data_IF_382615529603
#
_entry.id   IF_382615529603
#
_cell.length_a   1.000
_cell.length_b   1.000
_cell.length_c   1.000
_cell.angle_alpha   90.00
_cell.angle_beta   90.00
_cell.angle_gamma   90.00
#
_symmetry.space_group_name_H-M   'P 1'
#
loop_
_entity.id
_entity.type
_entity.pdbx_description
1 polymer ?
#
# COMPACT_ATOMS: atom_id res chain seq x y z
N UNK A 1 -17.66 -5.78 27.61
CA UNK A 1 -18.49 -4.94 28.56
C UNK A 1 -19.86 -5.43 28.40
N UNK A 2 -20.80 -5.14 29.75
CA UNK A 2 -21.90 -5.70 30.04
C UNK A 2 -23.02 -5.00 29.01
N UNK A 3 -24.20 -5.61 29.16
CA UNK A 3 -25.42 -5.27 28.35
C UNK A 3 -25.56 -3.88 28.68
N UNK A 4 -25.32 -3.93 29.94
CA UNK A 4 -25.87 -2.85 30.80
C UNK A 4 -24.72 -0.91 30.26
N UNK A 5 -23.60 -1.40 30.03
CA UNK A 5 -22.60 -0.58 29.75
C UNK A 5 -23.33 -0.04 28.17
N UNK A 6 -23.69 -1.22 27.50
CA UNK A 6 -23.69 -1.07 26.28
C UNK A 6 -25.00 -0.22 25.73
N UNK A 7 -26.41 -0.25 27.15
CA UNK A 7 -27.71 0.77 26.87
C UNK A 7 -27.35 1.80 27.89
N UNK A 8 -25.99 1.83 28.53
CA UNK A 8 -26.09 3.39 29.06
C UNK A 8 -25.11 4.04 28.18
N UNK A 9 -24.09 3.53 27.08
CA UNK A 9 -23.37 4.34 26.08
C UNK A 9 -24.27 4.74 25.04
N UNK A 10 -25.29 4.20 24.51
CA UNK A 10 -26.44 3.77 23.30
C UNK A 10 -27.26 5.32 24.04
N UNK A 11 -27.77 5.56 25.21
CA UNK A 11 -28.66 6.40 25.65
C UNK A 11 -27.63 7.82 25.81
N UNK A 12 -26.94 7.81 26.75
CA UNK A 12 -25.52 8.68 26.70
C UNK A 12 -25.73 9.61 25.07
N UNK A 13 -25.08 8.25 23.71
CA UNK A 13 -25.18 8.67 21.95
C UNK A 13 -25.97 9.99 22.11
N UNK A 14 -27.73 8.92 22.38
CA UNK A 14 -28.77 9.47 22.26
C UNK A 14 -29.29 10.74 22.97
N UNK A 15 -28.96 11.39 23.88
CA UNK A 15 -28.97 12.10 24.48
C UNK A 15 -27.67 13.13 24.94
N UNK A 16 -27.36 12.98 23.99
CA UNK A 16 -25.84 13.93 23.97
C UNK A 16 -24.91 13.93 24.96
N UNK A 17 -25.11 13.39 25.51
CA UNK A 17 -24.06 13.52 27.26
C UNK A 17 -22.59 12.75 27.51
N UNK A 18 -22.47 12.22 26.12
CA UNK A 18 -20.98 11.50 26.42
C UNK A 18 -20.28 12.49 26.20
N UNK A 19 -19.03 12.58 26.93
CA UNK A 19 -18.68 13.91 26.82
C UNK A 19 -17.89 14.21 25.95
N UNK A 20 -18.44 15.03 25.01
CA UNK A 20 -17.43 15.54 24.10
C UNK A 20 -16.59 16.20 24.34
N UNK A 21 -16.06 16.77 25.64
CA UNK A 21 -15.19 17.30 26.07
C UNK A 21 -13.77 17.69 25.28
N UNK A 22 -13.95 16.79 23.84
CA UNK A 22 -12.34 17.11 23.30
C UNK A 22 -12.46 17.62 22.50
N UNK A 23 -13.84 18.61 21.90
CA UNK A 23 -13.96 18.80 20.53
C UNK A 23 -13.39 20.74 20.64
N UNK A 24 -13.54 21.40 22.28
CA UNK A 24 -13.09 22.19 22.80
C UNK A 24 -12.09 22.90 22.04
N UNK A 25 -10.80 22.03 22.24
CA UNK A 25 -9.63 22.84 22.18
C UNK A 25 -8.93 22.51 20.82
N UNK A 26 -9.06 21.57 20.05
CA UNK A 26 -8.47 21.59 18.48
C UNK A 26 -9.09 22.69 17.88
N UNK A 27 -8.88 24.05 18.10
CA UNK A 27 -8.93 24.87 17.23
C UNK A 27 -8.54 24.55 15.91
N UNK A 28 -9.50 24.49 14.89
CA UNK A 28 -10.07 23.71 13.58
C UNK A 28 -9.03 24.80 13.13
N UNK A 29 -7.53 24.00 12.57
CA UNK A 29 -6.88 24.37 11.58
C UNK A 29 -7.07 23.97 10.12
N UNK A 30 -7.85 24.85 9.58
CA UNK A 30 -8.52 24.43 7.71
C UNK A 30 -7.59 23.98 7.04
N UNK A 31 -6.61 23.26 7.82
CA UNK A 31 -5.76 22.65 6.78
C UNK A 31 -5.75 21.03 6.60
N UNK A 32 -6.46 20.66 5.29
CA UNK A 32 -6.55 19.60 5.24
C UNK A 32 -5.76 18.23 5.62
N UNK A 33 -5.46 18.12 6.70
CA UNK A 33 -3.98 17.31 6.99
C UNK A 33 -5.03 16.41 7.89
N UNK A 34 -4.52 15.34 7.68
CA UNK A 34 -5.37 14.03 8.88
C UNK A 34 -4.18 13.70 9.75
N UNK A 35 -3.84 13.59 10.67
CA UNK A 35 -3.12 13.28 11.68
C UNK A 35 -2.90 12.29 12.10
N UNK A 36 -3.93 11.37 11.85
CA UNK A 36 -3.88 10.19 12.11
C UNK A 36 -3.13 8.72 10.67
N UNK A 37 -2.61 10.12 9.53
CA UNK A 37 -1.93 9.26 8.35
C UNK A 37 -0.73 9.52 8.68
N UNK A 38 0.26 8.22 8.12
CA UNK A 38 1.91 8.58 8.34
C UNK A 38 2.12 10.02 7.72
N UNK A 39 3.09 10.77 7.69
CA UNK A 39 3.98 11.47 6.21
C UNK A 39 4.85 10.14 6.10
N UNK A 40 5.07 10.10 4.29
CA UNK A 40 6.46 9.90 4.10
C UNK A 40 7.20 11.16 4.73
N UNK A 41 8.71 10.42 5.38
CA UNK A 41 9.57 11.42 5.70
C UNK A 41 10.17 12.25 5.44
N UNK A 42 9.97 11.90 3.75
CA UNK A 42 10.73 12.95 2.79
C UNK A 42 10.35 13.44 2.04
N UNK A 43 10.62 14.85 2.04
CA UNK A 43 9.71 15.78 1.36
C UNK A 43 8.77 15.75 -0.01
N UNK A 44 8.51 17.05 -0.21
CA UNK A 44 7.84 17.30 -1.70
C UNK A 44 8.40 17.00 -2.94
N UNK A 45 9.78 16.80 -2.95
CA UNK A 45 10.99 16.83 -3.92
C UNK A 45 11.27 15.90 -4.48
N UNK A 46 10.30 15.09 -4.34
CA UNK A 46 10.38 13.07 -4.45
C UNK A 46 9.09 12.96 -5.19
N UNK A 47 8.38 13.54 -6.00
CA UNK A 47 7.45 13.14 -7.23
C UNK A 47 7.41 11.60 -8.02
N UNK A 48 8.89 11.40 -8.25
CA UNK A 48 9.10 9.93 -8.83
C UNK A 48 8.97 8.69 -7.47
N UNK A 49 9.48 9.09 -6.76
CA UNK A 49 9.80 8.14 -5.56
C UNK A 49 8.37 8.03 -5.11
N UNK A 50 7.38 9.13 -4.89
CA UNK A 50 6.26 9.01 -4.21
C UNK A 50 5.51 8.47 -4.93
N UNK A 51 5.34 8.80 -6.69
CA UNK A 51 4.22 7.78 -7.18
C UNK A 51 4.89 6.54 -7.53
N UNK A 52 5.68 5.87 -7.22
CA UNK A 52 6.46 4.67 -7.37
C UNK A 52 5.78 3.53 -5.88
N UNK A 53 5.72 4.57 -4.81
CA UNK A 53 5.24 4.12 -3.83
C UNK A 53 3.83 3.86 -3.83
N UNK A 54 3.18 5.18 -4.57
CA UNK A 54 1.77 4.96 -4.59
C UNK A 54 1.11 4.14 -5.36
N UNK A 55 1.87 3.56 -6.42
CA UNK A 55 1.60 2.61 -6.96
C UNK A 55 2.01 1.41 -6.83
N UNK A 56 2.69 1.01 -6.10
CA UNK A 56 2.92 -0.72 -5.57
C UNK A 56 1.86 0.13 -4.04
N UNK A 57 1.89 0.97 -3.66
CA UNK A 57 0.77 0.70 -2.74
C UNK A 57 -0.70 0.73 -2.49
N UNK A 58 -1.26 1.22 -3.95
CA UNK A 58 -2.59 0.91 -4.84
C UNK A 58 -2.81 -0.55 -4.99
N UNK A 59 -1.28 -0.85 -5.83
CA UNK A 59 -2.07 -2.28 -6.26
C UNK A 59 -2.13 -3.91 -5.29
N UNK A 60 -0.72 -2.93 -4.41
CA UNK A 60 -1.17 -4.57 -3.23
C UNK A 60 -2.40 -4.04 -2.47
N UNK A 61 -3.15 -3.28 -2.35
CA UNK A 61 -4.06 -2.89 -1.63
C UNK A 61 -5.15 -3.58 -2.28
N UNK A 62 -4.93 -3.55 -3.40
CA UNK A 62 -6.26 -4.14 -4.33
C UNK A 62 -6.18 -6.02 -4.32
N UNK A 63 -5.24 -6.30 -3.74
CA UNK A 63 -5.13 -7.42 -3.36
C UNK A 63 -6.15 -8.35 -2.08
N UNK A 64 -6.75 -9.03 -2.35
CA UNK A 64 -7.65 -9.78 -1.12
C UNK A 64 -6.88 -10.39 0.11
N UNK A 65 -6.71 -10.17 1.20
CA UNK A 65 -5.99 -10.67 1.83
C UNK A 65 -7.63 -11.24 3.04
N UNK A 66 -7.26 -12.80 3.18
CA UNK A 66 -8.33 -13.31 3.92
C UNK A 66 -7.63 -14.42 5.32
N UNK A 67 -9.06 -14.41 6.31
CA UNK A 67 -8.29 -15.39 7.00
C UNK A 67 -9.24 -16.44 7.07
N UNK A 68 -9.06 -17.92 6.39
CA UNK A 68 -9.41 -18.64 5.67
C UNK A 68 -8.79 -19.95 6.26
N UNK A 69 -9.26 -21.28 6.23
CA UNK A 69 -9.49 -22.93 6.46
C UNK A 69 -8.64 -23.23 5.47
N UNK A 70 -7.63 -23.94 5.38
CA UNK A 70 -7.06 -24.43 4.62
C UNK A 70 -7.40 -26.47 4.78
N UNK A 71 -7.02 -26.75 3.81
CA UNK A 71 -7.37 -28.25 3.78
C UNK A 71 -5.73 -29.02 4.24
N UNK A 72 -5.35 -30.53 4.37
CA UNK A 72 -4.12 -30.77 4.79
C UNK A 72 -3.22 -31.15 3.68
N UNK A 73 -3.77 -30.67 2.61
CA UNK A 73 -2.86 -30.12 1.41
C UNK A 73 -2.52 -28.83 1.11
N UNK A 74 -3.08 -27.83 1.68
CA UNK A 74 -2.95 -26.68 1.95
C UNK A 74 -3.69 -25.80 0.56
N UNK A 75 -5.32 -26.74 0.50
CA UNK A 75 -5.81 -25.92 -0.61
C UNK A 75 -6.92 -25.56 0.36
N UNK A 76 -7.53 -23.85 -0.40
CA UNK A 76 -8.93 -23.31 0.49
C UNK A 76 -9.72 -23.89 0.58
N UNK A 77 -10.45 -24.50 1.80
CA UNK A 77 -12.07 -24.62 1.83
C UNK A 77 -12.88 -23.21 1.90
N UNK A 78 -12.89 -22.35 2.92
CA UNK A 78 -13.42 -21.81 3.73
C UNK A 78 -13.14 -20.32 4.08
N UNK A 79 -13.47 -19.48 3.70
CA UNK A 79 -13.17 -18.00 4.60
C UNK A 79 -14.03 -17.83 6.21
N UNK A 80 -13.61 -17.78 6.93
CA UNK A 80 -13.88 -17.58 8.51
C UNK A 80 -14.03 -16.42 8.95
N UNK A 81 -15.51 -16.56 9.41
CA UNK A 81 -15.77 -15.05 10.06
C UNK A 81 -14.96 -14.57 11.36
N UNK A 82 -14.63 -13.84 11.19
CA UNK A 82 -13.62 -13.10 12.37
C UNK A 82 -13.28 -11.91 12.09
N UNK A 83 -13.24 -10.85 13.18
CA UNK A 83 -12.95 -9.35 13.40
C UNK A 83 -11.74 -9.24 12.34
N UNK A 84 -10.48 -10.18 12.38
CA UNK A 84 -9.45 -9.75 11.66
C UNK A 84 -9.98 -9.92 10.26
N UNK A 85 -10.86 -10.72 9.45
CA UNK A 85 -11.53 -10.46 7.90
C UNK A 85 -12.14 -9.11 7.72
N UNK A 86 -12.91 -8.50 8.92
CA UNK A 86 -13.39 -7.57 8.45
C UNK A 86 -12.52 -6.21 8.71
N UNK A 87 -11.15 -6.03 9.81
CA UNK A 87 -10.29 -5.72 9.37
C UNK A 87 -9.33 -5.36 8.12
N UNK A 88 -9.36 -6.48 7.76
CA UNK A 88 -8.48 -6.12 6.73
C UNK A 88 -9.29 -6.23 5.56
N UNK A 89 -10.61 -6.24 4.91
CA UNK A 89 -11.48 -5.98 4.09
C UNK A 89 -12.19 -4.77 4.16
N UNK A 90 -12.79 -4.63 5.25
CA UNK A 90 -13.71 -3.81 5.26
C UNK A 90 -13.57 -2.26 6.30
N UNK A 91 -13.05 -2.83 7.69
CA UNK A 91 -12.97 -1.29 8.33
C UNK A 91 -11.47 -2.15 9.46
N UNK A 92 -10.57 -1.52 9.35
CA UNK A 92 -9.29 -1.50 10.30
C UNK A 92 -9.20 -0.57 10.99
N UNK A 93 -9.79 0.37 10.87
CA UNK A 93 -10.15 0.87 12.41
C UNK A 93 -10.66 2.31 12.20
N UNK A 94 -11.09 2.83 12.90
CA UNK A 94 -11.96 4.25 12.63
C UNK A 94 -12.00 5.21 11.72
N UNK A 95 -10.26 5.04 11.86
CA UNK A 95 -10.44 6.40 10.61
C UNK A 95 -10.25 5.67 9.14
N UNK A 96 -10.07 4.47 8.94
CA UNK A 96 -9.05 3.71 7.60
C UNK A 96 -9.87 2.83 7.42
N UNK A 97 -10.25 2.43 5.80
CA UNK A 97 -10.79 1.28 5.63
C UNK A 97 -9.59 -0.37 5.15
N UNK A 98 -10.43 -1.16 5.51
CA UNK A 98 -9.07 -2.56 5.58
C UNK A 98 -7.84 -1.83 3.80
N UNK A 99 -8.69 -1.36 3.25
CA UNK A 99 -7.80 -1.30 2.05
C UNK A 99 -7.03 0.31 1.89
N UNK A 100 -7.78 1.14 2.75
CA UNK A 100 -6.53 2.30 3.13
C UNK A 100 -5.25 1.62 4.37
N UNK A 101 -6.00 0.68 4.99
CA UNK A 101 -4.98 0.33 5.85
C UNK A 101 -3.92 -0.63 5.76
N UNK A 102 -3.95 -1.31 4.44
CA UNK A 102 -2.73 -2.22 3.80
C UNK A 102 -2.10 -1.55 2.85
N UNK A 103 -2.87 -0.24 1.96
CA UNK A 103 -2.15 0.78 1.78
C UNK A 103 -0.74 1.29 2.65
N UNK A 104 -1.35 1.92 3.93
CA UNK A 104 -0.52 2.35 4.45
C UNK A 104 1.09 1.92 5.07
N UNK A 105 0.43 0.12 5.13
CA UNK A 105 1.05 -0.72 5.62
C UNK A 105 2.42 -0.50 4.46
N UNK A 106 2.17 -0.91 3.43
CA UNK A 106 3.34 -0.37 2.14
C UNK A 106 3.68 0.44 2.06
N UNK A 107 3.22 1.70 2.02
CA UNK A 107 3.97 2.98 1.93
C UNK A 107 4.35 3.11 3.35
N UNK A 108 4.25 2.91 4.28
CA UNK A 108 5.33 3.10 5.74
C UNK A 108 6.45 1.86 5.27
N UNK A 109 6.13 0.75 5.08
CA UNK A 109 7.02 -0.21 4.95
C UNK A 109 8.28 0.02 3.63
N UNK A 110 7.99 1.20 2.78
CA UNK A 110 8.76 1.25 1.55
C UNK A 110 9.61 2.81 2.02
N UNK A 111 8.75 3.34 2.89
CA UNK A 111 9.79 4.40 3.46
C UNK A 111 10.65 4.33 4.39
N UNK A 112 10.61 3.36 5.49
CA UNK A 112 11.43 3.08 6.76
C UNK A 112 12.08 1.82 6.21
N UNK A 113 11.72 1.08 5.22
CA UNK A 113 12.19 0.08 5.54
C UNK A 113 11.52 -1.50 6.16
N UNK A 114 10.38 -1.19 7.35
CA UNK A 114 9.90 -1.93 8.09
C UNK A 114 9.06 -1.17 8.08
N UNK A 115 7.73 -2.03 8.69
CA UNK A 115 6.48 -0.92 9.56
C UNK A 115 5.90 -2.28 10.43
N UNK A 116 5.32 -1.72 11.49
CA UNK A 116 5.00 -2.71 12.66
C UNK A 116 3.41 -2.30 12.40
N UNK A 117 3.24 -4.06 12.29
CA UNK A 117 1.45 -3.66 12.25
C UNK A 117 0.79 -3.94 13.72
N UNK A 118 0.00 -3.11 14.45
CA UNK A 118 -0.12 -3.31 15.95
C UNK A 118 -1.72 -3.94 16.19
N UNK A 119 -2.40 -4.96 17.29
CA UNK A 119 -3.58 -4.61 17.32
C UNK A 119 -3.59 -3.98 18.27
N UNK A 120 -4.88 -2.76 18.51
CA UNK A 120 -4.65 -1.89 18.71
C UNK A 120 -6.25 -2.39 19.79
N UNK A 121 -6.91 -2.60 19.33
CA UNK A 121 -8.21 -3.37 20.06
C UNK A 121 -8.13 -5.06 19.89
N UNK A 122 -8.79 -5.85 20.62
CA UNK A 122 -8.49 -7.37 20.85
C UNK A 122 -9.74 -8.02 21.79
N UNK A 123 -10.17 -8.89 21.60
CA UNK A 123 -11.07 -9.97 22.46
C UNK A 123 -11.06 -9.89 23.66
N UNK A 124 -9.06 -10.44 24.02
CA UNK A 124 -8.75 -10.73 25.28
C UNK A 124 -7.33 -9.67 24.86
N UNK A 125 -6.95 -9.66 26.10
CA UNK A 125 -5.47 -9.05 26.22
C UNK A 125 -4.69 -10.26 25.70
N UNK A 126 -3.74 -10.03 24.71
CA UNK A 126 -2.58 -11.05 23.84
C UNK A 126 -1.52 -11.27 25.12
N UNK A 127 -1.60 -10.83 25.75
CA UNK A 127 -0.30 -11.31 26.58
C UNK A 127 -0.84 -12.11 27.62
N UNK A 128 -2.25 -12.38 27.78
CA UNK A 128 -2.69 -13.19 29.26
C UNK A 128 -3.32 -14.29 28.33
N UNK A 129 -3.73 -13.98 26.85
CA UNK A 129 -4.10 -15.71 26.42
C UNK A 129 -3.81 -15.15 24.84
N UNK A 130 -3.83 -16.39 24.43
CA UNK A 130 -3.03 -16.91 22.87
C UNK A 130 -4.96 -16.95 22.09
N UNK A 131 -5.58 -16.84 22.86
CA UNK A 131 -7.26 -17.26 21.70
C UNK A 131 -7.58 -15.88 22.08
N UNK A 132 -7.36 -14.58 21.42
CA UNK A 132 -7.83 -13.61 21.17
C UNK A 132 -8.25 -13.41 19.89
N UNK A 133 -9.01 -12.21 19.20
CA UNK A 133 -9.35 -11.54 17.87
C UNK A 133 -9.19 -10.16 17.88
N UNK A 134 -8.72 -9.93 16.67
CA UNK A 134 -8.63 -8.87 16.87
C UNK A 134 -9.49 -7.85 15.84
N UNK A 135 -9.96 -6.76 16.48
CA UNK A 135 -11.25 -6.07 16.08
C UNK A 135 -10.50 -4.50 15.80
N UNK A 136 -9.48 -4.12 15.38
CA UNK A 136 -8.98 -2.99 15.04
C UNK A 136 -7.71 -2.93 15.59
N UNK A 137 -6.38 -2.53 14.25
CA UNK A 137 -5.02 -2.40 13.68
C UNK A 137 -4.67 -1.09 13.50
N UNK A 138 -3.84 -0.46 13.35
CA UNK A 138 -2.70 0.47 13.24
C UNK A 138 -1.28 -0.11 12.57
N UNK A 139 -0.90 1.03 11.88
CA UNK A 139 0.40 0.99 11.25
C UNK A 139 1.27 1.67 12.66
N UNK A 140 2.53 1.03 12.66
CA UNK A 140 3.22 1.50 13.82
C UNK A 140 4.94 1.89 13.08
N UNK A 141 5.07 3.26 13.56
CA UNK A 141 6.89 3.40 13.07
C UNK A 141 7.52 2.89 13.84
N UNK A 142 8.23 1.89 13.78
CA UNK A 142 9.29 1.13 14.56
C UNK A 142 10.86 2.72 14.61
N UNK A 143 10.89 2.43 16.38
CA UNK A 143 11.64 3.95 16.62
C UNK A 143 13.32 3.24 17.15
N UNK A 144 13.13 2.00 17.78
CA UNK A 144 14.07 1.19 18.69
C UNK A 144 13.61 -0.01 18.75
N UNK A 145 14.80 -1.18 18.75
CA UNK A 145 14.98 -2.31 18.93
C UNK A 145 15.22 -3.16 20.22
N UNK A 146 14.53 -3.92 20.49
CA UNK A 146 15.17 -4.87 22.23
C UNK A 146 15.37 -6.04 21.99
N UNK A 147 15.61 -6.89 22.58
CA UNK A 147 15.66 -8.41 22.22
C UNK A 147 14.01 -9.15 22.18
N UNK A 148 13.46 -8.86 23.07
CA UNK A 148 12.09 -9.19 22.96
C UNK A 148 10.88 -8.08 22.55
N UNK A 149 11.84 -7.08 22.76
CA UNK A 149 10.44 -6.17 22.99
C UNK A 149 10.65 -5.05 21.23
N UNK A 150 9.84 -4.23 21.13
CA UNK A 150 10.12 -2.90 20.07
C UNK A 150 9.14 -1.42 20.36
N UNK A 151 9.88 -0.74 20.20
CA UNK A 151 9.31 0.32 20.62
C UNK A 151 8.53 0.80 19.28
N UNK A 152 7.63 1.52 19.55
CA UNK A 152 6.81 1.70 18.08
C UNK A 152 5.98 2.87 18.60
N UNK A 153 5.81 3.83 17.38
CA UNK A 153 5.17 4.99 17.79
C UNK A 153 3.68 4.72 16.92
N UNK A 154 2.49 5.13 17.68
CA UNK A 154 1.42 4.52 16.86
C UNK A 154 0.31 5.94 17.03
N UNK A 155 -0.29 5.78 16.35
CA UNK A 155 -1.69 6.81 16.32
C UNK A 155 -2.62 6.48 17.58
N UNK A 156 -2.71 7.22 18.68
CA UNK A 156 -3.75 6.50 19.40
C UNK A 156 -5.31 7.52 19.10
N UNK A 157 -6.06 6.83 18.87
CA UNK A 157 -7.91 7.08 18.60
C UNK A 157 -8.42 7.84 20.18
N UNK A 158 -7.97 7.41 21.06
CA UNK A 158 -8.32 8.44 22.54
C UNK A 158 -8.05 9.54 22.52
N UNK A 159 -6.41 9.95 22.45
CA UNK A 159 -6.13 11.29 22.11
C UNK A 159 -6.05 12.05 21.36
N UNK A 160 -5.86 11.61 20.23
CA UNK A 160 -5.81 11.97 18.98
C UNK A 160 -4.26 12.24 18.57
N UNK A 161 -3.35 11.56 19.43
CA UNK A 161 -2.17 11.72 19.22
C UNK A 161 -1.61 10.78 18.71
N UNK A 162 0.00 10.70 18.63
CA UNK A 162 1.17 9.43 18.14
C UNK A 162 1.91 9.52 19.74
N UNK A 163 1.53 8.23 20.56
CA UNK A 163 1.97 7.76 21.58
C UNK A 163 3.67 7.05 21.40
N UNK A 164 4.46 6.87 22.10
CA UNK A 164 5.46 5.63 21.93
C UNK A 164 5.24 4.60 22.99
N UNK A 165 5.14 3.15 22.17
CA UNK A 165 4.61 2.02 22.96
C UNK A 165 5.84 0.89 22.93
N UNK A 166 6.12 0.53 24.09
CA UNK A 166 6.93 -0.90 24.21
C UNK A 166 6.49 -2.00 24.36
N UNK A 167 6.17 -2.69 22.95
CA UNK A 167 5.04 -3.31 22.98
C UNK A 167 6.17 -5.08 22.66
N UNK A 168 5.67 -6.41 22.96
CA UNK A 168 6.79 -7.40 23.01
C UNK A 168 6.22 -7.86 21.24
N UNK A 169 7.26 -8.24 21.21
CA UNK A 169 7.13 -8.99 19.59
C UNK A 169 6.59 -9.67 18.94
N UNK A 170 6.17 -10.72 20.37
CA UNK A 170 4.60 -11.68 19.71
C UNK A 170 3.81 -11.29 19.63
N UNK A 171 3.21 -9.95 20.00
CA UNK A 171 2.28 -9.64 19.61
C UNK A 171 2.19 -8.68 18.23
N UNK A 172 3.01 -8.25 17.92
CA UNK A 172 3.17 -7.03 16.92
C UNK A 172 3.51 -7.66 15.95
N UNK A 173 2.95 -7.75 14.67
CA UNK A 173 3.20 -7.78 12.72
C UNK A 173 4.28 -7.30 12.66
N UNK A 174 5.94 -7.70 12.35
CA UNK A 174 6.93 -6.51 11.95
C UNK A 174 7.17 -7.08 10.39
N UNK A 175 6.86 -6.27 9.45
CA UNK A 175 6.85 -6.17 8.36
C UNK A 175 8.33 -6.06 7.75
N UNK A 176 9.09 -6.52 7.33
CA UNK A 176 10.30 -5.81 6.56
C UNK A 176 10.13 -5.89 5.06
N UNK A 177 10.77 -4.45 4.38
CA UNK A 177 10.94 -4.37 3.07
C UNK A 177 11.30 -5.54 2.20
N UNK A 178 10.87 -6.36 1.31
CA UNK A 178 11.69 -7.74 0.31
C UNK A 178 12.44 -6.52 -0.22
N UNK A 179 12.16 -5.51 -0.87
CA UNK A 179 13.27 -4.72 -1.68
C UNK A 179 13.97 -3.61 -0.93
N UNK A 180 14.57 -4.27 0.16
CA UNK A 180 15.30 -3.18 1.12
C UNK A 180 16.63 -3.03 0.47
N UNK A 181 17.10 -3.94 -0.12
CA UNK A 181 18.38 -3.61 -1.03
C UNK A 181 18.48 -2.40 -2.34
N UNK A 182 17.18 -2.79 -2.46
CA UNK A 182 17.33 -1.78 -3.80
C UNK A 182 16.77 -0.41 -3.26
N UNK A 183 16.00 -0.19 -2.22
CA UNK A 183 15.13 0.94 -1.80
C UNK A 183 15.72 1.32 -0.31
N UNK A 184 16.19 1.17 0.13
CA UNK A 184 16.43 1.59 1.86
C UNK A 184 17.54 1.72 2.37
N UNK A 185 18.75 1.05 1.40
CA UNK A 185 19.57 0.46 2.01
C UNK A 185 20.83 2.00 1.78
N UNK A 186 21.44 2.03 2.77
CA UNK A 186 22.41 3.69 2.27
C UNK A 186 23.00 3.79 1.25
N UNK A 187 23.43 2.73 0.44
CA UNK A 187 23.76 3.02 -1.17
C UNK A 187 22.71 2.61 -2.02
N UNK A 188 21.84 2.06 -1.96
CA UNK A 188 20.83 1.95 -2.82
C UNK A 188 20.24 3.22 -4.09
N UNK A 189 19.93 2.37 -4.94
CA UNK A 189 19.88 2.66 -6.30
C UNK A 189 18.59 4.25 -5.85
N UNK A 190 17.67 3.66 -5.06
CA UNK A 190 16.48 4.79 -4.63
C UNK A 190 17.73 5.89 -3.89
N UNK A 191 18.51 5.76 -2.71
CA UNK A 191 19.12 6.82 -1.80
C UNK A 191 19.82 7.49 -2.41
N UNK A 192 20.61 7.06 -4.13
CA UNK A 192 21.25 7.74 -4.86
C UNK A 192 20.64 8.54 -5.52
N UNK A 193 19.14 7.86 -6.57
CA UNK A 193 18.61 8.85 -6.89
C UNK A 193 17.93 10.00 -5.98
N UNK A 194 17.72 9.71 -4.74
CA UNK A 194 17.23 10.72 -3.88
C UNK A 194 18.10 12.09 -3.57
N UNK A 195 19.02 11.48 -3.53
CA UNK A 195 20.64 12.16 -3.14
C UNK A 195 20.45 13.55 -4.32
N UNK A 196 20.20 12.70 -5.53
CA UNK A 196 20.14 13.27 -6.79
C UNK A 196 19.50 14.46 -6.90
N UNK A 197 18.09 13.89 -6.65
CA UNK A 197 16.87 14.90 -6.29
C UNK A 197 16.94 16.33 -5.59
N UNK A 198 17.75 16.12 -4.82
CA UNK A 198 17.80 16.83 -3.63
C UNK A 198 19.19 17.78 -3.85
N UNK A 199 20.03 17.29 -4.33
CA UNK A 199 21.04 18.29 -5.02
C UNK A 199 20.47 19.31 -6.34
N UNK A 200 19.92 18.46 -7.23
CA UNK A 200 18.67 19.74 -8.52
C UNK A 200 17.90 20.58 -7.43
N UNK A 201 17.35 19.87 -6.47
CA UNK A 201 16.29 21.30 -5.75
C UNK A 201 17.06 22.30 -5.23
N UNK A 202 18.30 22.09 -4.52
CA UNK A 202 19.21 22.77 -3.81
C UNK A 202 19.82 23.87 -5.27
N UNK A 203 20.17 23.89 -6.22
CA UNK A 203 20.92 23.92 -7.38
C UNK A 203 19.61 24.85 -7.79
N UNK A 204 18.62 24.57 -8.12
CA UNK A 204 17.25 25.31 -8.79
C UNK A 204 16.95 26.52 -8.02
N UNK A 205 17.22 26.19 -6.27
CA UNK A 205 16.51 26.93 -5.50
C UNK A 205 18.07 28.12 -5.36
N UNK A 206 19.30 27.70 -5.74
CA UNK A 206 20.14 28.74 -6.01
C UNK A 206 20.01 29.45 -7.15
N UNK A 207 19.59 28.87 -8.22
CA UNK A 207 19.19 29.42 -9.41
C UNK A 207 18.27 30.41 -9.47
N UNK A 208 17.08 29.90 -8.64
CA UNK A 208 15.88 31.07 -8.81
C UNK A 208 15.96 32.23 -7.70
N UNK A 209 16.74 32.17 -6.56
CA UNK A 209 17.50 33.25 -6.00
C UNK A 209 17.96 34.18 -6.83
N UNK A 210 18.85 34.44 -8.16
CA UNK A 210 19.09 35.26 -8.57
C UNK A 210 20.64 35.52 -8.76
N UNK A 211 21.79 34.32 -7.40
CA UNK A 211 22.67 33.89 -6.96
C UNK A 211 23.16 33.85 -8.62
N UNK A 212 24.06 34.34 -9.15
CA UNK A 212 24.85 33.80 -10.60
C UNK A 212 26.57 34.17 -9.94
N UNK A 213 27.31 32.64 -10.20
CA UNK A 213 28.41 32.12 -10.43
C UNK A 213 29.24 33.21 -11.00
N UNK A 214 29.94 34.42 -10.64
CA UNK A 214 30.57 35.57 -11.37
C UNK A 214 31.80 35.86 -10.55
N UNK A 215 32.73 35.84 -11.50
CA UNK A 215 34.35 36.12 -11.29
C UNK A 215 34.57 37.46 -11.25
N UNK A 216 34.62 38.21 -10.44
CA UNK A 216 34.79 39.82 -10.72
C UNK A 216 36.53 39.90 -10.96
N UNK A 217 36.78 40.49 -11.85
CA UNK A 217 38.49 40.42 -11.89
C UNK A 217 38.48 42.28 -11.72
N UNK A 218 39.12 42.42 -10.28
CA UNK A 218 39.52 43.72 -10.09
C UNK A 218 41.01 44.07 -10.78
N UNK A 219 40.79 45.51 -11.16
CA UNK A 219 41.73 46.21 -11.81
C UNK A 219 42.99 46.29 -10.66
N UNK A 220 43.28 45.90 -9.55
CA UNK A 220 43.95 45.63 -7.99
C UNK A 220 44.19 44.27 -7.85
N UNK A 221 45.49 44.39 -7.49
CA UNK A 221 45.87 43.12 -6.74
C UNK A 221 45.87 43.13 -4.83
N UNK A 222 44.29 42.74 -4.43
CA UNK A 222 44.27 42.06 -2.97
C UNK A 222 45.58 42.32 -2.15
N UNK A 223 46.46 42.96 -1.85
CA UNK A 223 47.24 43.07 -0.52
C UNK A 223 47.11 43.52 0.49
N UNK A 224 46.25 44.41 0.71
CA UNK A 224 46.29 44.77 2.36
C UNK A 224 44.34 45.12 2.33
N UNK A 225 44.14 45.11 4.10
CA UNK A 225 42.90 45.21 4.20
C UNK A 225 41.90 46.51 3.90
N UNK A 226 42.55 47.25 3.47
CA UNK A 226 42.11 48.30 2.75
C UNK A 226 41.32 47.65 1.30
N UNK A 227 42.25 47.08 0.69
CA UNK A 227 42.08 46.82 -0.67
C UNK A 227 40.50 45.81 -0.59
N UNK A 228 40.95 44.96 0.46
CA UNK A 228 40.52 43.51 0.56
C UNK A 228 38.81 44.41 1.07
N UNK A 229 38.38 45.22 2.13
CA UNK A 229 37.48 46.38 1.97
C UNK A 229 36.66 46.36 0.99
N UNK A 230 37.59 47.30 0.14
CA UNK A 230 37.10 47.81 -1.13
C UNK A 230 36.52 47.02 -1.67
N UNK A 231 37.57 45.55 -2.34
CA UNK A 231 36.50 44.50 -3.15
C UNK A 231 35.68 43.84 -2.68
N UNK A 232 35.20 43.64 -1.05
CA UNK A 232 33.72 43.72 -0.75
C UNK A 232 32.57 44.56 -0.68
N UNK A 233 32.95 45.61 -0.48
CA UNK A 233 31.96 46.75 -0.85
C UNK A 233 31.90 46.53 -2.63
N UNK A 234 32.64 46.82 -3.61
CA UNK A 234 32.27 46.10 -5.18
C UNK A 234 31.80 44.94 -4.63
N UNK A 235 31.96 43.74 -4.47
CA UNK A 235 31.04 42.63 -4.31
C UNK A 235 29.38 42.99 -4.09
N UNK A 236 29.08 43.55 -2.93
CA UNK A 236 28.56 44.16 -2.65
C UNK A 236 27.05 45.08 -2.98
N UNK A 237 27.88 46.09 -4.22
CA UNK A 237 27.72 46.95 -5.11
C UNK A 237 27.16 46.05 -6.12
N UNK A 238 27.19 45.15 -6.78
CA UNK A 238 27.33 44.32 -7.60
C UNK A 238 25.97 43.23 -7.48
N UNK A 239 25.75 42.78 -5.68
CA UNK A 239 24.83 41.53 -5.98
C UNK A 239 23.76 42.63 -5.20
N UNK A 240 23.76 43.61 -4.80
CA UNK A 240 22.48 45.14 -4.68
C UNK A 240 21.81 45.22 -6.01
N UNK A 241 23.06 45.46 -6.96
CA UNK A 241 22.57 45.69 -8.50
C UNK A 241 21.60 44.23 -9.40
N UNK A 242 22.47 43.04 -9.04
CA UNK A 242 21.60 41.92 -9.55
C UNK A 242 20.43 41.74 -8.85
N UNK A 243 20.20 41.66 -7.32
CA UNK A 243 19.01 41.68 -6.98
C UNK A 243 17.92 42.46 -7.41
N UNK A 244 18.15 43.86 -7.44
CA UNK A 244 17.25 44.95 -7.48
C UNK A 244 16.88 45.08 -9.29
N UNK A 245 17.55 44.38 -9.88
CA UNK A 245 17.57 44.87 -11.21
C UNK A 245 16.44 43.32 -11.80
N UNK A 246 15.30 43.85 -12.46
CA UNK A 246 14.40 43.28 -13.06
C UNK A 246 14.33 42.17 -14.28
N UNK A 247 15.98 42.39 -14.87
CA UNK A 247 16.57 41.34 -15.72
C UNK A 247 18.06 41.41 -15.66
N UNK A 248 18.26 41.34 -14.68
CA UNK A 248 19.86 40.87 -14.01
C UNK A 248 21.14 41.88 -14.56
N UNK A 249 20.74 43.40 -15.08
CA UNK A 249 21.77 44.04 -15.24
C UNK A 249 22.34 44.59 -14.23
N UNK A 250 24.11 44.55 -14.08
CA UNK A 250 24.97 45.07 -13.62
C UNK A 250 26.00 46.16 -14.05
N UNK A 251 26.22 47.50 -13.94
CA UNK A 251 27.21 48.13 -14.33
C UNK A 251 28.17 47.56 -14.51
N UNK A 252 29.55 47.52 -14.77
CA UNK A 252 31.06 46.90 -14.41
C UNK A 252 31.66 48.70 -14.60
N UNK A 253 32.53 48.60 -13.95
CA UNK A 253 33.34 49.89 -14.63
C UNK A 253 34.81 49.30 -15.84
N UNK A 254 35.03 49.97 -17.21
CA UNK A 254 35.68 49.71 -17.80
C UNK A 254 36.81 48.81 -17.96
N UNK A 255 37.38 48.73 -16.40
CA UNK A 255 38.70 48.14 -16.08
C UNK A 255 38.71 47.07 -15.34
N UNK A 256 37.53 46.64 -14.96
CA UNK A 256 36.97 45.41 -13.89
C UNK A 256 36.54 44.57 -15.50
N UNK A 257 36.12 43.40 -14.90
CA UNK A 257 35.92 41.81 -16.19
C UNK A 257 35.09 41.06 -15.28
N UNK A 258 33.85 41.10 -15.65
CA UNK A 258 32.83 40.08 -14.81
C UNK A 258 33.08 38.96 -15.97
N UNK A 259 33.26 37.62 -15.48
CA UNK A 259 32.94 36.94 -16.15
C UNK A 259 31.56 35.47 -15.50
N UNK A 260 30.34 35.44 -16.12
CA UNK A 260 29.26 34.47 -15.79
C UNK A 260 30.26 32.71 -15.76
N UNK A 261 30.73 32.39 -14.64
CA UNK A 261 30.63 30.94 -14.72
C UNK A 261 29.50 30.02 -15.43
N UNK A 262 29.02 29.44 -16.14
CA UNK A 262 28.25 28.62 -17.01
C UNK A 262 28.82 27.48 -16.34
N UNK A 263 28.29 26.75 -15.36
CA UNK A 263 28.37 25.34 -14.53
C UNK A 263 27.59 24.78 -15.74
N UNK A 264 27.70 23.60 -16.62
CA UNK A 264 27.27 23.01 -17.29
C UNK A 264 26.88 21.31 -16.27
N UNK A 265 26.62 21.71 -15.09
CA UNK A 265 26.41 20.64 -14.26
C UNK A 265 24.92 20.44 -14.16
N UNK A 266 23.94 21.05 -14.66
CA UNK A 266 22.22 20.68 -14.67
C UNK A 266 22.16 19.49 -15.57
N UNK A 267 22.70 19.56 -16.92
CA UNK A 267 22.81 18.50 -17.53
C UNK A 267 23.19 16.99 -17.82
N UNK A 268 24.45 17.26 -16.73
CA UNK A 268 25.13 15.88 -16.36
C UNK A 268 24.28 15.16 -15.12
N UNK A 269 23.58 16.47 -14.36
CA UNK A 269 22.95 15.86 -13.24
C UNK A 269 21.33 15.40 -14.00
N UNK A 270 20.67 15.79 -14.60
CA UNK A 270 19.95 15.21 -14.96
C UNK A 270 19.99 13.83 -15.97
N UNK A 271 21.13 13.72 -16.48
CA UNK A 271 21.02 12.47 -17.36
C UNK A 271 21.29 11.38 -16.09
N UNK A 272 22.10 11.55 -15.18
CA UNK A 272 22.56 10.89 -14.17
C UNK A 272 20.90 10.42 -13.26
N UNK A 273 19.91 11.69 -12.93
CA UNK A 273 18.53 11.30 -12.69
C UNK A 273 17.85 10.32 -13.41
N UNK A 274 18.03 10.29 -14.78
CA UNK A 274 17.24 9.97 -15.71
C UNK A 274 17.64 8.37 -15.60
N UNK A 275 19.44 8.15 -15.63
CA UNK A 275 19.81 6.37 -15.35
C UNK A 275 19.48 5.92 -14.41
N UNK A 276 19.59 6.64 -13.24
CA UNK A 276 18.76 5.97 -11.56
C UNK A 276 17.36 6.11 -11.64
N UNK A 277 16.76 6.67 -12.45
CA UNK A 277 15.38 6.47 -12.33
C UNK A 277 15.15 5.33 -13.28
N UNK A 278 15.41 5.14 -14.27
CA UNK A 278 15.20 3.87 -15.02
C UNK A 278 16.10 2.80 -14.83
N UNK A 279 17.28 2.58 -14.17
CA UNK A 279 17.97 1.71 -13.31
C UNK A 279 16.79 1.13 -11.80
N UNK A 280 16.50 2.00 -10.95
CA UNK A 280 15.49 1.88 -9.95
C UNK A 280 13.74 0.55 -10.73
N UNK A 281 13.86 1.46 -11.85
CA UNK A 281 12.06 1.06 -12.60
C UNK A 281 12.63 -0.40 -12.59
N UNK A 282 14.04 -0.65 -13.78
CA UNK A 282 14.71 -2.10 -14.16
C UNK A 282 13.96 -3.23 -12.67
N UNK A 283 15.24 -2.44 -11.60
CA UNK A 283 15.14 -3.16 -10.34
C UNK A 283 13.88 -3.72 -9.67
N UNK A 284 12.89 -2.77 -9.85
CA UNK A 284 11.77 -2.87 -9.26
C UNK A 284 10.54 -3.68 -10.22
N UNK A 285 10.98 -3.80 -11.51
CA UNK A 285 10.14 -4.07 -12.81
C UNK A 285 8.93 -3.59 -13.17
N UNK A 286 8.93 -2.15 -12.99
CA UNK A 286 7.90 -1.36 -13.42
C UNK A 286 8.54 -0.86 -14.43
N UNK A 287 7.73 -0.59 -15.51
CA UNK A 287 7.71 0.14 -16.57
C UNK A 287 7.19 0.91 -16.55
N UNK A 288 7.78 2.58 -17.67
CA UNK A 288 6.93 3.46 -17.97
C UNK A 288 5.47 3.44 -18.09
N UNK A 289 5.00 1.77 -19.15
CA UNK A 289 3.97 1.54 -19.55
C UNK A 289 2.95 1.06 -17.93
N UNK A 290 3.63 0.81 -16.97
CA UNK A 290 2.74 0.51 -16.34
C UNK A 290 2.46 1.64 -14.95
N UNK A 291 2.82 2.91 -15.17
CA UNK A 291 2.71 3.96 -14.49
C UNK A 291 1.94 4.64 -15.33
N UNK A 292 2.10 5.04 -16.53
CA UNK A 292 0.90 5.59 -17.21
C UNK A 292 -0.21 4.86 -18.03
N UNK A 293 -0.31 3.21 -17.45
CA UNK A 293 -1.47 2.75 -18.10
C UNK A 293 -1.77 1.83 -19.04
N UNK A 294 -0.62 1.84 -19.76
CA UNK A 294 -0.44 1.36 -21.43
C UNK A 294 0.27 0.22 -21.57
N UNK A 295 0.41 -0.18 -20.31
CA UNK A 295 1.28 -1.96 -20.09
C UNK A 295 0.51 -3.17 -20.53
N UNK A 296 1.03 -3.81 -21.82
CA UNK A 296 -0.08 -5.42 -22.02
C UNK A 296 0.55 -6.10 -20.68
N UNK A 297 -0.55 -7.44 -21.36
CA UNK A 297 -0.95 -8.21 -19.91
C UNK A 297 -0.02 -8.78 -19.49
N UNK A 298 1.13 -9.17 -20.19
CA UNK A 298 2.54 -9.52 -20.07
C UNK A 298 3.58 -8.89 -18.83
N UNK A 299 3.73 -7.47 -19.50
CA UNK A 299 4.19 -6.54 -18.62
C UNK A 299 3.71 -6.11 -17.06
N UNK A 300 2.11 -6.31 -17.01
CA UNK A 300 1.95 -6.38 -16.09
C UNK A 300 1.85 -7.68 -15.19
N UNK A 301 1.53 -8.80 -15.64
CA UNK A 301 1.86 -10.13 -15.36
C UNK A 301 3.30 -10.01 -14.47
N UNK A 302 4.39 -9.68 -15.34
CA UNK A 302 5.98 -9.33 -14.76
C UNK A 302 5.97 -8.87 -13.44
N UNK A 303 5.80 -7.55 -13.34
CA UNK A 303 5.47 -6.42 -12.59
C UNK A 303 4.55 -7.13 -11.26
N UNK A 304 3.29 -7.94 -11.22
CA UNK A 304 2.69 -8.20 -10.42
C UNK A 304 3.39 -9.53 -9.71
N UNK A 305 4.32 -10.45 -10.41
CA UNK A 305 5.07 -11.51 -9.75
C UNK A 305 6.30 -10.97 -9.25
N UNK A 306 7.31 -10.09 -9.47
CA UNK A 306 8.58 -9.57 -9.55
C UNK A 306 8.24 -8.63 -8.13
N UNK A 307 7.47 -7.90 -8.16
CA UNK A 307 7.28 -6.68 -7.20
C UNK A 307 6.10 -6.88 -5.93
N UNK A 308 4.58 -7.14 -6.66
CA UNK A 308 3.73 -7.30 -5.71
C UNK A 308 3.53 -8.50 -5.19
N UNK A 309 3.89 -9.22 -5.75
CA UNK A 309 3.65 -10.41 -4.64
C UNK A 309 4.80 -10.95 -3.74
N UNK A 310 6.25 -10.81 -3.65
CA UNK A 310 6.91 -10.69 -2.57
C UNK A 310 6.94 -9.88 -1.92
N UNK A 311 5.78 -8.24 -1.62
CA UNK A 311 5.57 -7.33 -0.67
C UNK A 311 3.99 -8.13 0.05
N UNK A 312 3.21 -8.59 -0.59
CA UNK A 312 2.20 -9.51 -0.20
C UNK A 312 2.54 -10.54 0.44
N UNK A 313 3.18 -11.35 -0.17
CA UNK A 313 3.60 -12.70 0.78
C UNK A 313 4.46 -12.22 2.14
N UNK A 314 5.62 -10.95 2.18
CA UNK A 314 5.86 -10.30 3.32
C UNK A 314 4.57 -10.06 4.57
N UNK A 315 4.14 -9.46 3.56
CA UNK A 315 2.63 -9.26 4.76
C UNK A 315 1.89 -9.90 5.66
N UNK A 316 1.24 -11.05 4.55
CA UNK A 316 0.82 -12.24 4.95
C UNK A 316 1.40 -13.30 6.25
N UNK A 317 2.62 -13.89 5.69
CA UNK A 317 3.67 -14.45 6.46
C UNK A 317 3.86 -13.79 7.77
N UNK A 318 4.12 -12.77 8.03
CA UNK A 318 4.10 -12.14 9.26
C UNK A 318 2.71 -11.92 9.92
N UNK A 319 1.56 -11.44 9.61
CA UNK A 319 -0.04 -11.67 9.93
C UNK A 319 0.12 -13.26 10.51
N UNK A 320 0.13 -14.21 9.55
CA UNK A 320 -0.02 -15.79 9.61
C UNK A 320 0.67 -15.61 10.96
N UNK A 321 2.18 -15.25 11.15
CA UNK A 321 3.02 -15.77 12.07
C UNK A 321 2.38 -14.79 13.34
N UNK A 322 2.24 -14.00 13.10
CA UNK A 322 1.78 -13.28 14.76
C UNK A 322 0.50 -13.19 15.49
N UNK A 323 -0.46 -13.21 14.26
CA UNK A 323 -1.99 -13.24 14.21
C UNK A 323 -2.71 -14.19 14.60
N UNK A 324 -1.99 -15.38 14.14
CA UNK A 324 -2.65 -16.43 14.11
C UNK A 324 -2.06 -16.96 15.70
N UNK A 325 -3.06 -17.93 16.63
CA UNK A 325 -2.92 -18.93 17.69
C UNK A 325 -2.25 -20.31 17.60
N UNK A 326 -1.49 -20.79 17.85
CA UNK A 326 -1.17 -22.07 17.87
C UNK A 326 -2.22 -22.84 17.95
N UNK A 327 -3.54 -22.76 18.37
CA UNK A 327 -4.78 -23.47 18.05
C UNK A 327 -5.57 -23.21 16.87
N UNK A 328 -5.45 -22.47 16.41
CA UNK A 328 -5.72 -21.85 15.13
C UNK A 328 -4.86 -22.47 13.95
N UNK A 329 -3.73 -22.63 14.20
CA UNK A 329 -2.97 -23.10 13.03
C UNK A 329 -2.99 -24.67 13.11
N UNK A 330 -3.41 -25.14 14.20
CA UNK A 330 -3.56 -26.56 14.65
C UNK A 330 -4.83 -27.13 13.83
N UNK A 331 -6.30 -25.84 13.72
CA UNK A 331 -7.10 -26.22 13.05
C UNK A 331 -7.26 -25.97 11.88
N UNK A 332 -5.91 -25.72 11.26
CA UNK A 332 -5.64 -25.38 9.61
C UNK A 332 -6.05 -23.95 9.07
N UNK A 333 -6.19 -22.98 10.32
CA UNK A 333 -6.73 -21.57 9.86
C UNK A 333 -5.52 -21.35 9.31
N UNK A 334 -5.21 -20.30 8.14
CA UNK A 334 -4.56 -19.47 7.49
C UNK A 334 -4.66 -18.34 7.09
N UNK A 335 -3.61 -17.27 6.61
CA UNK A 335 -4.39 -15.77 6.43
C UNK A 335 -3.61 -16.30 4.96
N UNK A 336 -4.06 -16.27 3.71
CA UNK A 336 -3.82 -16.31 2.37
C UNK A 336 -4.48 -15.10 1.35
N UNK A 337 -3.69 -14.72 0.55
CA UNK A 337 -4.28 -13.58 -0.24
C UNK A 337 -4.16 -14.65 -1.57
N UNK A 338 -5.56 -13.86 -2.16
CA UNK A 338 -6.17 -14.40 -3.23
C UNK A 338 -6.37 -13.19 -4.68
N UNK A 339 -5.85 -13.84 -5.82
CA UNK A 339 -5.38 -12.72 -7.19
C UNK A 339 -6.83 -13.08 -8.13
N UNK A 340 -7.22 -12.25 -8.42
CA UNK A 340 -8.33 -12.45 -9.51
C UNK A 340 -7.73 -12.50 -10.65
N UNK A 341 -7.95 -14.02 -11.05
CA UNK A 341 -7.29 -14.17 -12.65
C UNK A 341 -7.63 -13.02 -13.85
N UNK A 342 -8.88 -12.97 -13.26
CA UNK A 342 -9.42 -12.19 -14.64
C UNK A 342 -9.64 -10.67 -14.94
N UNK A 343 -8.95 -9.92 -13.41
CA UNK A 343 -8.43 -8.84 -13.62
C UNK A 343 -7.63 -8.28 -14.38
N UNK A 344 -6.76 -8.88 -15.13
CA UNK A 344 -6.03 -8.88 -16.17
C UNK A 344 -5.88 -9.08 -17.76
N UNK A 345 -7.25 -9.95 -17.66
CA UNK A 345 -7.59 -10.87 -18.90
C UNK A 345 -8.60 -9.36 -19.53
N UNK A 346 -8.48 -9.03 -21.44
CA UNK A 346 -8.93 -8.52 -21.35
C UNK A 346 -10.37 -8.73 -21.89
N UNK A 347 -11.53 -8.49 -22.15
CA UNK A 347 -12.78 -8.71 -22.00
C UNK A 347 -13.14 -9.43 -23.01
N UNK A 348 -12.42 -9.31 -24.76
CA UNK A 348 -12.45 -10.34 -25.10
C UNK A 348 -12.18 -11.74 -25.19
N UNK A 349 -11.57 -11.73 -24.33
CA UNK A 349 -10.72 -13.26 -24.17
C UNK A 349 -11.37 -13.58 -22.45
N UNK A 350 -12.18 -13.09 -22.07
CA UNK A 350 -13.13 -13.51 -21.19
C UNK A 350 -13.94 -14.58 -21.24
N UNK A 351 -14.46 -14.56 -22.54
CA UNK A 351 -15.34 -15.31 -22.71
C UNK A 351 -15.13 -17.23 -23.25
N UNK A 352 -13.46 -16.76 -24.43
CA UNK A 352 -12.77 -17.72 -24.75
C UNK A 352 -12.55 -18.82 -23.16
N UNK A 353 -12.09 -18.10 -21.99
CA UNK A 353 -12.05 -18.51 -21.14
C UNK A 353 -12.69 -19.17 -20.43
N UNK A 354 -13.93 -18.49 -20.06
CA UNK A 354 -15.18 -18.81 -19.65
C UNK A 354 -15.65 -20.35 -20.10
N UNK A 355 -15.88 -20.17 -21.35
CA UNK A 355 -16.37 -21.39 -22.44
C UNK A 355 -15.01 -22.85 -22.09
N UNK A 356 -13.54 -22.38 -21.97
CA UNK A 356 -13.22 -23.57 -21.38
C UNK A 356 -12.99 -23.62 -20.33
N UNK A 357 -13.16 -23.29 -19.57
CA UNK A 357 -13.30 -23.38 -18.04
C UNK A 357 -15.16 -24.49 -17.55
N UNK A 358 -15.84 -23.70 -17.97
CA UNK A 358 -17.14 -24.40 -18.19
C UNK A 358 -17.24 -25.81 -18.56
N UNK A 359 -16.57 -25.89 -19.98
CA UNK A 359 -16.71 -27.38 -20.40
C UNK A 359 -15.89 -27.92 -19.61
N UNK A 360 -14.68 -27.90 -19.14
CA UNK A 360 -13.88 -28.40 -18.41
C UNK A 360 -14.04 -28.59 -16.77
N UNK A 361 -15.52 -28.06 -16.31
CA UNK A 361 -15.56 -28.73 -14.69
C UNK A 361 -14.78 -27.78 -14.13
N UNK A 362 -14.47 -26.77 -14.19
CA UNK A 362 -13.80 -25.98 -13.95
C UNK A 362 -14.34 -24.83 -12.85
N UNK A 363 -15.11 -24.12 -13.77
CA UNK A 363 -16.24 -23.59 -13.09
C UNK A 363 -18.07 -23.34 -13.67
N UNK A 364 -18.44 -22.92 -13.00
CA UNK A 364 -19.76 -22.88 -12.86
C UNK A 364 -20.44 -22.01 -13.95
N UNK A 365 -21.63 -21.63 -14.10
CA UNK A 365 -21.95 -20.80 -15.50
C UNK A 365 -22.48 -19.59 -14.30
N UNK A 366 -22.89 -19.88 -12.33
CA UNK A 366 -22.93 -18.77 -11.70
C UNK A 366 -21.93 -18.03 -11.28
N UNK A 367 -20.51 -18.52 -11.18
CA UNK A 367 -19.16 -18.25 -10.90
C UNK A 367 -18.71 -17.35 -12.15
N UNK A 368 -19.02 -18.00 -13.51
CA UNK A 368 -18.51 -16.91 -14.97
C UNK A 368 -19.25 -15.72 -14.42
N UNK A 369 -20.83 -15.86 -14.46
CA UNK A 369 -21.62 -14.64 -14.07
C UNK A 369 -21.24 -13.97 -13.20
N UNK A 370 -20.62 -14.23 -11.98
CA UNK A 370 -19.83 -13.26 -10.85
C UNK A 370 -18.78 -12.72 -11.22
N UNK A 371 -18.19 -13.75 -12.17
CA UNK A 371 -16.56 -12.77 -12.84
C UNK A 371 -16.99 -11.82 -13.56
N UNK A 372 -18.31 -11.46 -14.18
CA UNK A 372 -18.13 -10.45 -15.40
C UNK A 372 -19.31 -9.58 -14.26
N UNK A 373 -20.00 -9.84 -13.51
CA UNK A 373 -20.29 -8.13 -12.81
C UNK A 373 -22.22 -8.90 -12.75
N UNK A 374 -22.53 -9.99 -13.41
CA UNK A 374 -24.03 -10.33 -13.55
C UNK A 374 -24.45 -10.93 -12.47
N UNK A 375 -25.85 -10.88 -11.76
CA UNK A 375 -26.10 -11.50 -11.02
C UNK A 375 -26.72 -12.91 -11.61
N UNK A 376 -26.54 -13.87 -10.08
CA UNK A 376 -26.63 -15.46 -10.32
C UNK A 376 -28.16 -15.82 -10.60
N UNK A 377 -27.79 -16.59 -11.65
CA UNK A 377 -29.15 -17.36 -12.25
C UNK A 377 -29.81 -18.21 -11.31
N UNK A 378 -31.52 -17.73 -11.11
CA UNK A 378 -31.79 -18.93 -10.59
C UNK A 378 -32.10 -20.33 -10.71
N UNK A 379 -31.70 -20.39 -11.60
CA UNK A 379 -31.71 -21.77 -12.06
C UNK A 379 -31.10 -23.09 -11.17
N UNK A 380 -31.38 -23.77 -10.29
CA UNK A 380 -30.36 -25.21 -10.08
C UNK A 380 -29.21 -25.39 -10.56
N UNK A 381 -29.42 -25.44 -12.02
CA UNK A 381 -28.16 -26.46 -13.00
C UNK A 381 -27.15 -25.09 -13.18
N UNK A 382 -27.07 -23.74 -13.22
CA UNK A 382 -26.59 -23.15 -13.25
C UNK A 382 -25.10 -22.81 -11.91
N UNK A 383 -25.40 -23.62 -11.01
CA UNK A 383 -24.51 -24.16 -9.89
C UNK A 383 -23.67 -25.65 -10.15
N UNK A 384 -23.69 -26.29 -10.73
CA UNK A 384 -23.67 -27.62 -11.55
C UNK A 384 -22.12 -27.54 -12.05
N UNK A 385 -21.27 -28.15 -11.86
CA UNK A 385 -20.07 -28.04 -12.86
C UNK A 385 -20.77 -29.00 -14.11
N UNK A 386 -20.75 -28.71 -15.45
CA UNK A 386 -21.47 -29.41 -16.25
C UNK A 386 -20.23 -29.54 -17.45
N UNK A 387 -19.84 -30.63 -17.81
CA UNK A 387 -18.68 -31.39 -19.63
C UNK A 387 -20.13 -31.48 -20.59
N UNK A 388 -19.79 -30.45 -20.85
CA UNK A 388 -20.44 -30.44 -22.43
C UNK A 388 -19.61 -31.37 -23.29
N UNK A 389 -18.67 -31.81 -23.33
CA UNK A 389 -17.79 -32.78 -24.15
C UNK A 389 -18.60 -34.28 -24.02
N UNK A 390 -19.07 -34.47 -22.51
CA UNK A 390 -19.69 -36.10 -22.45
C UNK A 390 -20.98 -35.66 -22.35
N UNK A 391 -22.01 -36.60 -22.87
CA UNK A 391 -23.71 -36.51 -23.21
C UNK A 391 -23.70 -36.86 -21.01
N UNK A 392 -24.09 -36.15 -20.83
CA UNK A 392 -24.85 -36.19 -19.27
C UNK A 392 -25.91 -37.11 -19.12
N UNK A 393 -26.37 -37.97 -18.48
CA UNK A 393 -27.45 -38.65 -18.39
C UNK A 393 -28.45 -37.75 -17.67
N UNK A 394 -29.42 -37.86 -19.15
CA UNK A 394 -30.57 -37.16 -18.50
C UNK A 394 -31.15 -37.40 -16.97
N UNK A 395 -31.76 -36.92 -15.90
CA UNK A 395 -32.64 -37.63 -14.81
C UNK A 395 -33.80 -37.71 -15.49
N UNK A 396 -33.71 -38.80 -16.20
CA UNK A 396 -35.09 -39.23 -16.47
C UNK A 396 -35.35 -40.42 -16.09
N UNK A 397 -34.48 -40.82 -15.06
CA UNK A 397 -34.34 -42.27 -14.23
C UNK A 397 -35.54 -42.44 -12.72
N UNK A 398 -35.73 -41.27 -12.36
CA UNK A 398 -36.31 -41.29 -11.13
C UNK A 398 -38.09 -41.06 -11.38
N UNK A 399 -38.37 -40.60 -12.44
CA UNK A 399 -40.01 -41.06 -12.66
C UNK A 399 -40.48 -41.85 -13.29
N UNK A 400 -39.39 -42.85 -13.54
CA UNK A 400 -39.75 -44.39 -14.43
C UNK A 400 -39.75 -45.30 -13.29
N UNK A 401 -39.07 -45.37 -12.41
CA UNK A 401 -38.83 -46.17 -11.27
C UNK A 401 -40.24 -46.22 -10.27
N UNK A 402 -40.94 -45.09 -10.32
CA UNK A 402 -42.26 -44.97 -9.47
C UNK A 402 -43.28 -45.75 -10.30
N UNK A 403 -43.43 -45.22 -11.83
CA UNK A 403 -44.60 -45.85 -12.18
C UNK A 403 -44.00 -47.80 -12.82
N UNK A 404 -42.96 -48.31 -12.07
CA UNK A 404 -43.02 -49.86 -12.77
C UNK A 404 -43.28 -49.94 -11.58
N UNK A 405 -43.15 -49.66 -10.06
CA UNK A 405 -43.43 -50.17 -8.90
C UNK A 405 -45.28 -49.99 -8.56
N UNK A 406 -45.58 -49.10 -8.86
CA UNK A 406 -47.11 -48.48 -9.20
C UNK A 406 -48.10 -49.75 -10.09
N UNK A 407 -47.21 -50.30 -11.24
CA UNK A 407 -47.67 -51.24 -12.01
C UNK A 407 -47.57 -52.59 -11.51
N UNK A 408 -46.52 -52.45 -10.98
CA UNK A 408 -46.27 -53.85 -10.36
C UNK A 408 -47.07 -53.99 -9.10
N UNK A 409 -47.72 -53.43 -8.26
CA UNK A 409 -48.03 -53.45 -7.02
C UNK A 409 -49.77 -53.33 -7.99
N UNK A 410 -50.32 -53.13 -9.06
CA UNK A 410 -51.65 -53.06 -9.29
C UNK A 410 -51.79 -54.53 -10.09
N UNK A 411 -50.94 -55.30 -10.64
CA UNK A 411 -51.14 -56.58 -11.01
C UNK A 411 -50.97 -57.72 -10.08
N UNK A 412 -50.89 -57.63 -8.77
CA UNK A 412 -50.64 -58.49 -7.81
C UNK A 412 -51.82 -58.25 -7.02
N UNK A 413 -52.76 -57.30 -6.68
CA UNK A 413 -54.39 -57.12 -6.33
C UNK A 413 -55.34 -57.78 -7.57
N UNK A 414 -55.00 -58.39 -8.43
CA UNK A 414 -56.13 -58.51 -9.87
C UNK A 414 -56.14 -60.31 -9.35
N UNK A 415 -55.62 -61.20 -8.80
CA UNK A 415 -55.20 -62.40 -8.84
C UNK A 415 -55.28 -62.97 -7.33
N UNK A 416 -55.68 -62.82 -6.29
CA UNK A 416 -56.49 -63.45 -5.27
C UNK A 416 -58.17 -63.48 -5.38
#
# INVERSE_FOLDING_TARGET
MGFLNRLQHGWNAFMNRDPTAYYTNAGGNYYTYRPDRIRLTRGNERSIVTSVYNRIGLDVASIDIKHCRLDKNGRFIEVIDSSLNSCLNLEANIDQTGRAFKQDIVMSMLDEGCVAIVPIDTTINPSVSGSYDINSMRTGKILEWYPAHVKVKVYNDQTGNYEELILPKSTVGIVENPLYAVMNEPNSTLQRLIRKLNLLDAIDEQSGSGKLDLIIQLPYTIRSDARRQQAEKRRKEIESQLSDSKYGIAYADGTERITQLNRSVENNLMSQIEYLTSMLYSQLGITQSILDGTADEQTQLNYLTRSIEPIVSAIVDEMKRKFLTKTARSQNQSISYFRDPFKLVPVNNIAEIADKFTRNEILTSNEVRQVIGMQPSNDPKADHLVNSNISQPTDSSESDNEQIKENKEGEEIQNE
#
